data_IF_477416101857
#
_entry.id   IF_477416101857
#
_cell.length_a   1.000
_cell.length_b   1.000
_cell.length_c   1.000
_cell.angle_alpha   90.00
_cell.angle_beta   90.00
_cell.angle_gamma   90.00
#
_symmetry.space_group_name_H-M   'P 1'
#
loop_
_entity.id
_entity.type
_entity.pdbx_description
1 polymer ?
#
# COMPACT_ATOMS: atom_id res chain seq x y z
N UNK A 1 35.76 4.88 10.33
CA UNK A 1 34.57 3.69 10.50
C UNK A 1 33.38 4.62 11.09
N UNK A 2 32.96 4.49 9.93
CA UNK A 2 31.39 5.02 9.91
C UNK A 2 30.31 4.52 8.48
N UNK A 3 30.40 3.71 7.88
CA UNK A 3 29.43 3.49 6.79
C UNK A 3 28.20 3.34 7.09
N UNK A 4 27.04 4.27 7.18
CA UNK A 4 25.66 4.46 7.04
C UNK A 4 25.69 4.00 5.92
N UNK A 5 25.10 2.42 5.83
CA UNK A 5 25.05 1.69 4.73
C UNK A 5 22.90 2.10 4.26
N UNK A 6 22.72 3.04 3.87
CA UNK A 6 22.07 3.92 3.32
C UNK A 6 21.93 2.88 1.73
N UNK A 7 20.57 1.79 2.49
CA UNK A 7 20.51 0.52 1.80
C UNK A 7 19.30 1.36 0.42
N UNK A 8 19.86 1.90 -0.22
CA UNK A 8 19.35 2.57 -1.50
C UNK A 8 18.82 1.90 -2.72
N UNK A 9 17.84 1.15 -2.08
CA UNK A 9 16.95 0.03 -2.90
C UNK A 9 16.82 0.43 -4.00
N UNK A 10 17.39 0.69 -5.22
CA UNK A 10 16.75 0.88 -6.49
C UNK A 10 16.26 0.26 -7.09
N UNK A 11 15.01 0.09 -7.42
CA UNK A 11 14.48 -0.78 -8.46
C UNK A 11 12.81 0.63 -8.91
N UNK A 12 13.77 1.33 -10.07
CA UNK A 12 12.73 1.20 -10.92
C UNK A 12 11.87 0.84 -11.56
N UNK A 13 10.53 0.59 -10.94
CA UNK A 13 9.46 0.32 -11.57
C UNK A 13 8.58 1.21 -12.15
N UNK A 14 8.56 1.30 -13.57
CA UNK A 14 7.64 2.24 -14.22
C UNK A 14 5.84 2.06 -13.53
N UNK A 15 5.32 1.53 -12.54
CA UNK A 15 4.59 1.17 -12.37
C UNK A 15 3.66 2.91 -11.87
N UNK A 16 2.40 2.65 -12.76
CA UNK A 16 1.53 3.73 -12.03
C UNK A 16 1.85 3.85 -10.44
N UNK A 17 2.03 5.32 -9.69
CA UNK A 17 2.22 5.37 -8.38
C UNK A 17 0.43 5.75 -7.59
N UNK A 18 0.28 3.87 -7.61
CA UNK A 18 -1.29 3.77 -7.28
C UNK A 18 -1.18 3.72 -5.96
N UNK A 19 -1.77 5.00 -5.36
CA UNK A 19 -2.08 5.43 -4.12
C UNK A 19 -3.28 4.04 -3.63
N UNK A 20 -3.06 3.73 -2.57
CA UNK A 20 -4.04 2.49 -1.77
C UNK A 20 -4.12 3.00 -0.33
N UNK A 21 -5.47 2.83 0.38
CA UNK A 21 -5.76 3.29 1.60
C UNK A 21 -5.59 1.87 2.72
N UNK A 22 -5.27 2.06 3.76
CA UNK A 22 -5.14 0.61 4.81
C UNK A 22 -5.99 1.52 5.95
N UNK A 23 -6.35 0.33 6.72
CA UNK A 23 -7.06 0.95 8.03
C UNK A 23 -6.01 0.49 8.74
N UNK A 24 -5.72 1.23 10.12
CA UNK A 24 -5.43 1.01 11.55
C UNK A 24 -5.49 -0.15 12.09
N UNK A 25 -6.24 -0.93 12.24
CA UNK A 25 -6.70 -2.20 12.43
C UNK A 25 -7.34 -3.38 10.55
N UNK A 26 -5.97 -3.67 10.38
CA UNK A 26 -6.90 -4.38 9.15
C UNK A 26 -5.01 -4.78 8.36
N UNK A 27 -5.33 -5.82 7.81
CA UNK A 27 -4.40 -6.85 6.86
C UNK A 27 -4.72 -6.42 5.53
N UNK A 28 -5.47 -5.51 5.20
CA UNK A 28 -6.03 -4.82 3.66
C UNK A 28 -6.05 -3.83 3.11
N UNK A 29 -5.27 -4.08 1.98
CA UNK A 29 -5.63 -2.15 1.36
C UNK A 29 -6.94 -2.61 0.76
N UNK A 30 -7.57 -1.17 0.41
CA UNK A 30 -8.71 -0.55 0.18
C UNK A 30 -8.52 0.76 -0.73
N UNK A 31 -9.66 0.72 -2.06
CA UNK A 31 -9.89 1.87 -2.58
C UNK A 31 -10.65 3.27 -1.71
N UNK A 32 -10.01 4.11 -2.07
CA UNK A 32 -10.50 5.49 -1.20
C UNK A 32 -12.16 5.31 -0.74
N UNK A 33 -13.03 5.51 -1.94
CA UNK A 33 -14.31 5.15 -2.08
C UNK A 33 -15.20 3.41 -0.71
N UNK A 34 -13.86 2.88 -0.57
CA UNK A 34 -14.15 1.69 -0.18
C UNK A 34 -15.35 1.95 0.99
N UNK A 35 -16.52 0.77 0.52
CA UNK A 35 -17.51 1.31 1.99
C UNK A 35 -17.36 0.72 3.61
N UNK A 36 -16.53 -0.31 3.31
CA UNK A 36 -15.87 -0.93 4.45
C UNK A 36 -14.90 -0.49 5.42
N UNK A 37 -14.05 0.44 4.60
CA UNK A 37 -13.12 1.48 4.99
C UNK A 37 -13.78 2.94 5.87
N UNK A 38 -13.82 2.47 7.34
CA UNK A 38 -14.64 3.58 8.12
C UNK A 38 -13.43 3.60 8.99
N UNK A 39 -13.27 5.05 9.47
CA UNK A 39 -12.65 5.64 10.35
C UNK A 39 -11.30 6.20 9.64
N UNK A 40 -10.20 5.93 10.89
CA UNK A 40 -9.07 6.20 10.40
C UNK A 40 -8.16 5.51 9.43
N UNK A 41 -7.81 5.95 7.93
CA UNK A 41 -6.97 5.21 6.56
C UNK A 41 -5.74 6.31 6.71
N UNK A 42 -4.58 5.24 6.22
CA UNK A 42 -3.34 5.82 6.10
C UNK A 42 -3.27 5.55 4.23
N UNK A 43 -2.90 6.55 3.67
CA UNK A 43 -2.26 6.46 2.27
C UNK A 43 -0.81 5.79 2.15
N UNK A 44 -1.11 4.74 1.51
CA UNK A 44 0.46 4.15 0.65
C UNK A 44 0.45 3.71 -0.33
N UNK A 45 1.46 3.42 -0.99
CA UNK A 45 2.07 2.92 -2.42
C UNK A 45 1.27 1.67 -2.15
N UNK A 46 0.72 0.87 -3.41
CA UNK A 46 0.13 -0.30 -4.03
C UNK A 46 1.61 -1.19 -3.85
N UNK A 47 2.39 -0.77 -4.59
CA UNK A 47 3.83 -1.62 -4.03
C UNK A 47 4.35 -1.79 -3.01
N UNK A 48 4.22 -1.06 -2.00
CA UNK A 48 4.40 -1.07 -0.38
C UNK A 48 3.73 -1.47 0.20
N UNK A 49 2.55 -1.74 0.01
CA UNK A 49 1.28 -2.45 0.60
C UNK A 49 1.45 -4.08 0.48
N UNK A 50 1.82 -4.47 -0.49
CA UNK A 50 2.02 -5.05 -1.22
C UNK A 50 3.55 -6.03 -0.41
N UNK A 51 4.11 -5.53 -0.46
CA UNK A 51 5.88 -5.71 0.21
C UNK A 51 5.56 -5.70 1.40
N UNK A 52 4.68 -5.02 2.36
CA UNK A 52 4.64 -5.00 3.72
C UNK A 52 3.43 -6.49 4.08
N UNK A 53 2.93 -7.16 3.07
CA UNK A 53 1.93 -8.61 3.47
C UNK A 53 0.39 -7.84 2.97
N UNK A 54 0.02 -6.71 2.88
CA UNK A 54 -1.42 -6.25 3.13
C UNK A 54 -2.17 -7.06 1.56
N UNK A 55 -2.96 -7.22 1.80
CA UNK A 55 -4.24 -8.26 1.07
C UNK A 55 -4.88 -6.91 0.62
N UNK A 56 -5.45 -7.49 -0.68
CA UNK A 56 -6.16 -6.54 -1.61
C UNK A 56 -8.07 -7.32 -1.18
N UNK A 57 -8.40 -5.56 -0.80
CA UNK A 57 -9.92 -5.88 -0.34
C UNK A 57 -10.70 -6.64 -1.22
N UNK A 58 -11.46 -7.35 -1.22
CA UNK A 58 -12.27 -7.88 -1.86
C UNK A 58 -13.87 -7.70 -1.64
N UNK A 59 -13.95 -6.43 -1.17
CA UNK A 59 -15.23 -5.40 -1.24
C UNK A 59 -14.89 -4.46 -2.48
N UNK A 60 -14.13 -3.58 -2.61
CA UNK A 60 -13.43 -2.43 -3.27
C UNK A 60 -12.60 -3.29 -4.61
N UNK A 61 -11.61 -4.12 -4.60
CA UNK A 61 -11.53 -4.97 -5.71
C UNK A 61 -10.28 -3.89 -6.08
N UNK A 62 -9.33 -3.46 -5.53
CA UNK A 62 -8.25 -2.30 -5.62
C UNK A 62 -7.42 -3.11 -6.84
N UNK A 63 -7.13 -4.14 -6.69
CA UNK A 63 -6.51 -4.83 -8.22
C UNK A 63 -7.34 -5.29 -9.45
N UNK A 64 -8.05 -5.40 -9.66
CA UNK A 64 -9.27 -5.50 -10.66
C UNK A 64 -9.03 -4.24 -11.29
N UNK A 65 -9.00 -3.22 -11.77
CA UNK A 65 -8.61 -1.92 -12.38
C UNK A 65 -7.66 -2.24 -13.64
#
# INVERSE_FOLDING_TARGET
MKNANETIGENKINETEKIVYIAKTGKKYHLENCRTLRGEKEAIDLNEAIKNGYEACKVCKPDGI
#
